data_IF_098634060366
#
_entry.id   IF_098634060366
#
_cell.length_a   1.000
_cell.length_b   1.000
_cell.length_c   1.000
_cell.angle_alpha   90.00
_cell.angle_beta   90.00
_cell.angle_gamma   90.00
#
_symmetry.space_group_name_H-M   'P 1'
#
loop_
_entity.id
_entity.type
_entity.pdbx_description
1 polymer ?
#
# COMPACT_ATOMS: atom_id res chain seq x y z
N UNK A 1 18.61 -6.48 -4.51
CA UNK A 1 18.26 -5.25 -4.26
C UNK A 1 16.81 -4.96 -4.30
N UNK A 2 15.67 -5.57 -3.70
CA UNK A 2 14.16 -5.38 -3.68
C UNK A 2 14.41 -4.04 -3.63
N UNK A 3 13.14 -2.65 -4.31
CA UNK A 3 13.33 -1.52 -4.03
C UNK A 3 11.50 -1.44 -4.02
N UNK A 4 11.15 -2.07 -2.76
CA UNK A 4 9.67 -1.86 -2.44
C UNK A 4 9.06 -0.77 -2.83
N UNK A 5 9.55 0.53 -2.31
CA UNK A 5 8.93 1.81 -2.65
C UNK A 5 8.73 2.29 -3.88
N UNK A 6 9.81 1.59 -5.49
CA UNK A 6 8.98 2.29 -6.47
C UNK A 6 8.54 1.29 -7.25
N UNK A 7 8.55 -0.17 -6.42
CA UNK A 7 7.32 -0.91 -7.30
C UNK A 7 6.12 -0.37 -6.52
N UNK A 8 5.76 0.27 -5.54
CA UNK A 8 4.80 0.94 -4.81
C UNK A 8 4.49 1.94 -6.28
N UNK A 9 5.26 2.60 -6.86
CA UNK A 9 5.40 3.88 -7.84
C UNK A 9 4.70 2.97 -8.72
N UNK A 10 5.36 1.81 -9.61
CA UNK A 10 4.64 0.84 -10.80
C UNK A 10 3.62 1.15 -10.49
N UNK A 11 3.09 0.40 -9.35
CA UNK A 11 2.03 -0.33 -9.05
C UNK A 11 0.47 1.01 -9.24
N UNK A 12 0.97 1.91 -8.81
CA UNK A 12 -0.17 2.90 -8.65
C UNK A 12 -0.12 3.59 -9.82
N UNK A 13 1.03 3.39 -10.95
CA UNK A 13 0.55 3.73 -12.28
C UNK A 13 0.21 2.72 -12.90
N UNK A 14 0.27 1.28 -13.06
CA UNK A 14 -0.70 0.15 -13.33
C UNK A 14 -1.89 0.46 -13.13
N UNK A 15 -2.26 0.59 -11.82
CA UNK A 15 -3.38 0.59 -11.27
C UNK A 15 -4.48 1.80 -12.10
N UNK A 16 -3.52 3.07 -12.09
CA UNK A 16 -4.21 4.32 -12.60
C UNK A 16 -4.33 4.35 -13.88
N UNK A 17 -3.40 3.68 -14.53
CA UNK A 17 -3.53 4.11 -16.02
C UNK A 17 -3.15 2.76 -17.17
N UNK A 18 -2.84 1.53 -16.45
CA UNK A 18 -2.91 0.36 -16.85
C UNK A 18 -4.40 -0.39 -17.48
N UNK A 19 -4.30 -1.60 -18.60
CA UNK A 19 -5.52 -1.90 -18.52
C UNK A 19 -5.58 -3.29 -17.71
N UNK A 20 -6.08 -3.24 -16.32
CA UNK A 20 -5.68 -4.49 -15.32
C UNK A 20 -6.85 -4.89 -15.41
N UNK A 21 -7.50 -6.06 -15.24
CA UNK A 21 -9.18 -6.34 -15.20
C UNK A 21 -9.58 -6.66 -13.84
N UNK A 22 -8.50 -6.87 -12.83
CA UNK A 22 -8.80 -6.89 -11.14
C UNK A 22 -7.56 -6.30 -10.64
N UNK A 23 -8.12 -4.94 -10.38
CA UNK A 23 -6.85 -4.03 -9.04
C UNK A 23 -7.01 -5.18 -7.59
N UNK A 24 -8.04 -5.00 -6.96
CA UNK A 24 -7.96 -6.18 -6.04
C UNK A 24 -7.23 -7.14 -5.64
N UNK A 25 -7.32 -8.30 -6.86
CA UNK A 25 -6.54 -9.51 -6.50
C UNK A 25 -4.92 -9.57 -6.92
N UNK A 26 -4.71 -8.41 -8.00
CA UNK A 26 -3.40 -8.04 -8.18
C UNK A 26 -2.60 -7.55 -6.56
N UNK A 27 -2.98 -6.79 -6.01
CA UNK A 27 -3.03 -5.86 -4.72
C UNK A 27 -2.82 -7.54 -3.85
N UNK A 28 -3.52 -8.24 -3.98
CA UNK A 28 -3.40 -9.23 -2.85
C UNK A 28 -2.28 -10.32 -3.45
N UNK A 29 -2.16 -10.53 -4.30
CA UNK A 29 -1.02 -11.18 -4.71
C UNK A 29 0.28 -10.75 -4.59
N UNK A 30 0.59 -9.14 -4.99
CA UNK A 30 1.73 -8.46 -4.91
C UNK A 30 2.22 -7.75 -3.40
N UNK A 31 0.97 -7.64 -2.35
CA UNK A 31 0.94 -7.35 -0.86
C UNK A 31 2.05 -7.49 -0.43
N UNK A 32 2.81 -9.04 -0.23
CA UNK A 32 4.48 -9.01 0.17
C UNK A 32 5.54 -8.30 -0.22
N UNK A 33 5.63 -8.12 -1.75
CA UNK A 33 6.84 -7.42 -2.45
C UNK A 33 6.26 -6.22 -2.48
N UNK A 34 4.88 -5.66 -2.03
CA UNK A 34 4.85 -4.31 -2.30
C UNK A 34 4.97 -3.68 -0.84
N UNK A 35 5.54 -4.81 0.22
CA UNK A 35 5.33 -4.05 1.44
C UNK A 35 6.40 -4.54 2.36
N UNK A 36 7.27 -5.15 1.50
CA UNK A 36 9.05 -5.86 2.37
C UNK A 36 9.59 -5.15 3.61
N UNK A 37 9.48 -3.90 3.14
CA UNK A 37 10.32 -2.98 3.45
C UNK A 37 9.52 -2.01 5.31
N UNK A 38 8.58 -2.26 4.97
CA UNK A 38 7.82 -2.06 6.02
C UNK A 38 7.19 -3.13 7.36
N UNK A 39 7.67 -4.30 6.41
CA UNK A 39 7.40 -5.54 7.11
C UNK A 39 8.31 -5.84 8.01
N UNK A 40 9.36 -5.52 7.18
CA UNK A 40 10.90 -5.63 7.87
C UNK A 40 11.29 -4.53 9.21
N UNK A 41 10.81 -3.31 8.96
CA UNK A 41 10.85 -2.26 10.36
C UNK A 41 9.92 -2.68 11.29
N UNK A 42 8.69 -2.91 10.71
CA UNK A 42 7.22 -2.89 11.75
C UNK A 42 6.74 -4.24 11.66
N UNK A 43 5.78 -5.21 11.79
CA UNK A 43 5.53 -6.61 11.31
C UNK A 43 5.21 -6.80 10.27
N UNK A 44 4.36 -8.46 9.86
CA UNK A 44 3.78 -8.83 9.01
C UNK A 44 2.34 -8.43 9.10
N UNK A 45 2.33 -8.40 9.80
CA UNK A 45 0.34 -7.58 10.15
C UNK A 45 0.68 -5.99 9.86
N UNK A 46 1.28 -5.18 10.14
CA UNK A 46 1.57 -3.75 10.50
C UNK A 46 2.01 -3.25 8.84
N UNK A 47 2.92 -3.86 8.74
CA UNK A 47 4.08 -3.45 7.24
C UNK A 47 2.74 -3.51 6.04
N UNK A 48 2.04 -3.84 5.63
CA UNK A 48 1.38 -3.90 4.47
C UNK A 48 0.37 -2.78 4.58
N UNK A 49 -0.50 -2.51 5.80
CA UNK A 49 -0.73 -0.80 5.82
C UNK A 49 -0.49 0.35 5.73
N UNK A 50 1.29 0.24 6.07
CA UNK A 50 1.97 1.29 5.88
C UNK A 50 2.65 1.28 4.54
N UNK A 51 2.62 0.40 3.45
CA UNK A 51 2.47 0.19 2.09
C UNK A 51 1.42 0.37 1.29
N UNK A 52 0.21 0.35 2.09
CA UNK A 52 -0.79 1.20 1.95
C UNK A 52 -1.46 2.18 1.61
N UNK A 53 -0.90 2.96 2.90
CA UNK A 53 -1.09 4.18 2.95
C UNK A 53 -0.17 5.02 2.11
N UNK A 54 1.26 4.56 2.02
CA UNK A 54 2.05 5.13 0.56
C UNK A 54 1.42 5.22 -0.42
N UNK A 55 0.77 4.04 -0.87
CA UNK A 55 -0.12 3.62 -2.23
C UNK A 55 -0.98 4.82 -2.50
N UNK A 56 -1.98 5.09 -1.64
CA UNK A 56 -3.40 6.46 -1.65
C UNK A 56 -2.14 7.07 -1.53
N UNK A 57 -1.33 7.59 -0.96
CA UNK A 57 -0.75 9.01 -1.35
C UNK A 57 -0.47 9.05 -2.91
N UNK A 58 0.48 8.13 -3.17
CA UNK A 58 1.34 8.13 -4.76
C UNK A 58 -0.19 8.54 -5.47
N UNK A 59 -1.29 7.75 -5.58
CA UNK A 59 -2.34 7.49 -6.28
C UNK A 59 -3.21 9.76 -6.30
N UNK A 60 -3.02 9.82 -5.05
CA UNK A 60 -3.56 11.46 -4.67
C UNK A 60 -2.69 12.15 -5.52
N UNK A 61 -1.36 12.06 -5.56
CA UNK A 61 -0.19 12.88 -6.34
C UNK A 61 -0.82 12.83 -8.07
N UNK A 62 -1.38 11.25 -8.37
CA UNK A 62 -2.13 11.51 -9.76
C UNK A 62 -3.50 11.81 -10.12
N UNK A 63 -4.02 12.60 -9.05
CA UNK A 63 -5.32 12.98 -9.22
C UNK A 63 -6.33 11.81 -8.73
N UNK A 64 -5.84 10.55 -8.51
CA UNK A 64 -6.74 9.05 -8.60
C UNK A 64 -6.70 8.86 -6.80
N UNK A 65 -7.54 7.96 -6.23
CA UNK A 65 -7.35 7.70 -5.07
C UNK A 65 -7.78 5.66 -5.05
N UNK A 66 -7.55 5.17 -3.95
CA UNK A 66 -8.12 3.77 -4.26
C UNK A 66 -9.32 3.48 -4.39
N UNK A 67 -10.60 4.26 -4.02
CA UNK A 67 -11.74 3.61 -4.43
C UNK A 67 -11.90 3.72 -6.32
N UNK A 68 -10.73 5.17 -6.97
CA UNK A 68 -10.93 5.43 -8.36
C UNK A 68 -10.57 4.56 -9.16
N UNK A 69 -9.05 3.34 -8.23
CA UNK A 69 -9.00 2.01 -8.90
C UNK A 69 -9.16 1.32 -8.71
N UNK A 70 -10.13 0.81 -7.95
CA UNK A 70 -11.25 -0.18 -7.24
C UNK A 70 -10.54 -0.89 -6.07
N UNK A 71 -9.73 -0.23 -5.47
CA UNK A 71 -9.14 -0.75 -4.07
C UNK A 71 -10.07 0.05 -3.20
N UNK A 72 -10.23 -1.25 -1.82
CA UNK A 72 -10.90 -0.74 -0.70
C UNK A 72 -10.20 0.14 0.06
N UNK A 73 -11.06 1.34 0.24
CA UNK A 73 -10.95 2.32 1.49
C UNK A 73 -9.99 2.29 1.97
N UNK A 74 -8.94 1.78 2.40
CA UNK A 74 -8.87 1.80 4.23
C UNK A 74 -8.82 3.05 4.79
N UNK A 75 -9.86 3.26 6.11
CA UNK A 75 -9.81 4.33 6.72
C UNK A 75 -8.44 4.55 7.83
N UNK A 76 -7.82 5.15 7.08
CA UNK A 76 -6.47 5.47 7.99
C UNK A 76 -6.23 5.97 9.19
N UNK A 77 -7.23 6.68 9.54
CA UNK A 77 -7.57 6.74 11.20
C UNK A 77 -7.76 5.97 11.60
N UNK A 78 -8.25 4.85 11.76
CA UNK A 78 -8.81 3.84 12.44
C UNK A 78 -7.08 3.08 12.79
N UNK A 79 -6.60 2.72 11.74
CA UNK A 79 -5.28 1.88 11.57
C UNK A 79 -4.43 2.74 11.90
N UNK A 80 -4.15 4.11 11.61
CA UNK A 80 -2.90 5.00 12.62
C UNK A 80 -2.84 4.58 14.14
N UNK A 81 -4.21 4.41 14.77
CA UNK A 81 -3.81 4.04 16.01
C UNK A 81 -3.45 2.48 15.97
N UNK A 82 -3.66 1.83 15.34
CA UNK A 82 -2.84 0.09 15.48
C UNK A 82 -1.35 0.42 14.85
N UNK A 83 -0.85 1.38 14.01
CA UNK A 83 0.42 1.53 13.41
C UNK A 83 1.11 2.45 14.49
N UNK A 84 0.72 3.24 15.30
CA UNK A 84 1.51 3.88 16.39
C UNK A 84 1.62 2.47 17.42
N UNK A 85 0.98 1.77 17.72
CA UNK A 85 1.34 1.05 18.75
C UNK A 85 2.55 0.36 18.65
N UNK A 86 2.75 -0.28 17.08
CA UNK A 86 3.56 -1.04 16.79
C UNK A 86 4.84 -0.36 16.35
N UNK A 87 5.02 0.77 16.21
CA UNK A 87 6.25 2.23 16.14
C UNK A 87 6.48 2.04 18.04
N UNK A 88 6.07 2.12 18.78
CA UNK A 88 6.06 1.96 20.09
C UNK A 88 7.15 0.95 21.24
N UNK A 89 6.61 -0.37 20.39
CA UNK A 89 7.42 -1.43 21.06
C UNK A 89 8.92 -1.91 20.71
N UNK A 90 9.88 -0.75 20.74
CA UNK A 90 11.66 -0.79 20.30
C UNK A 90 12.09 -1.12 21.91
#
# INVERSE_FOLDING_TARGET
MQMPSYLRVLFAIICGFGEVENIPDLWTQRKQSLSEDFVHRYSEETGPFYAYAELNELLKSYGLNLRKVNLPSVDLQCDLFRLSYDAMEE
#
